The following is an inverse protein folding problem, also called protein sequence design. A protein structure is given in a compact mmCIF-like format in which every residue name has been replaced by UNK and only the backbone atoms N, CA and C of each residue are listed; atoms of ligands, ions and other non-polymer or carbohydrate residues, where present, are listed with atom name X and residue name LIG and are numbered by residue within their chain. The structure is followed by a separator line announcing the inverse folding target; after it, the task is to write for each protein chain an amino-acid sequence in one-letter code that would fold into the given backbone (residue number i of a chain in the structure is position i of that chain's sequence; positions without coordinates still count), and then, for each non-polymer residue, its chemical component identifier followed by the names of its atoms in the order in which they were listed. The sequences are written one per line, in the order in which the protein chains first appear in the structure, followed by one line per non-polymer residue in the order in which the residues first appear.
data_IF_728193217071
#
_entry.id   IF_728193217071
#
_cell.length_a   1.000
_cell.length_b   1.000
_cell.length_c   1.000
_cell.angle_alpha   90.00
_cell.angle_beta   90.00
_cell.angle_gamma   90.00
#
_symmetry.space_group_name_H-M   'P 1'
#
loop_
_entity.id
_entity.type
_entity.pdbx_description
1 polymer ?
#
# COMPACT_ATOMS: atom_id res chain seq x y z
N UNK A 1 -12.42 -21.65 18.21
CA UNK A 1 -12.35 -20.49 17.24
C UNK A 1 -13.80 -20.54 16.81
N UNK A 2 -14.13 -19.48 17.11
CA UNK A 2 -15.98 -18.82 17.17
C UNK A 2 -15.81 -18.05 15.41
N UNK A 3 -15.99 -18.69 14.19
CA UNK A 3 -16.82 -17.45 13.34
C UNK A 3 -18.02 -16.81 13.99
N UNK A 4 -17.83 -16.23 13.56
CA UNK A 4 -19.49 -14.97 13.74
C UNK A 4 -19.15 -14.04 12.24
N UNK A 5 -20.80 -14.42 11.49
CA UNK A 5 -21.01 -14.07 9.96
C UNK A 5 -22.19 -13.21 10.44
N UNK A 6 -21.42 -11.93 10.19
CA UNK A 6 -22.46 -10.56 10.90
C UNK A 6 -23.26 -10.18 9.20
N UNK A 7 -24.13 -9.37 10.04
CA UNK A 7 -25.02 -9.22 9.30
C UNK A 7 -24.73 -7.83 8.59
N UNK A 8 -25.43 -7.67 7.15
CA UNK A 8 -24.82 -7.19 6.30
C UNK A 8 -23.89 -5.40 6.00
N UNK A 9 -23.77 -4.75 7.23
CA UNK A 9 -22.67 -4.03 7.46
C UNK A 9 -21.39 -4.49 8.31
N UNK A 10 -21.23 -4.75 8.88
CA UNK A 10 -19.88 -5.45 9.63
C UNK A 10 -19.38 -6.97 8.83
N UNK A 11 -18.05 -7.19 8.49
CA UNK A 11 -17.37 -8.32 8.15
C UNK A 11 -17.17 -9.30 8.95
N UNK A 12 -15.96 -9.89 9.44
CA UNK A 12 -15.80 -10.89 10.51
C UNK A 12 -15.31 -9.58 11.72
N UNK A 13 -16.08 -9.80 12.64
CA UNK A 13 -15.87 -9.55 14.17
C UNK A 13 -15.15 -10.69 15.03
N UNK A 14 -13.89 -10.18 14.96
CA UNK A 14 -12.43 -10.74 15.61
C UNK A 14 -12.50 -10.10 17.28
N UNK A 15 -13.22 -11.30 18.31
CA UNK A 15 -13.24 -9.95 19.71
C UNK A 15 -12.39 -11.25 20.94
N UNK A 16 -11.01 -10.47 21.32
CA UNK A 16 -10.49 -10.94 22.19
C UNK A 16 -10.47 -10.36 23.30
N UNK A 17 -11.49 -11.26 24.28
CA UNK A 17 -11.59 -10.73 25.26
C UNK A 17 -10.44 -11.12 26.37
N UNK A 18 -9.27 -11.36 26.27
CA UNK A 18 -8.37 -11.72 27.44
C UNK A 18 -7.44 -10.51 27.91
N UNK A 19 -7.23 -10.70 28.84
CA UNK A 19 -6.84 -9.33 29.70
C UNK A 19 -5.26 -9.52 29.42
N UNK A 20 -4.52 -10.47 28.39
CA UNK A 20 -3.26 -10.78 28.39
C UNK A 20 -2.58 -10.25 27.19
N UNK A 21 -1.94 -9.22 27.56
CA UNK A 21 -0.97 -7.83 26.55
C UNK A 21 -0.51 -8.60 25.73
N UNK A 22 -0.06 -10.17 25.57
CA UNK A 22 0.83 -11.00 24.16
C UNK A 22 -0.45 -11.58 23.43
N UNK A 23 -1.43 -11.16 23.55
CA UNK A 23 -2.53 -12.37 22.52
C UNK A 23 -2.61 -11.61 21.42
N UNK A 24 -2.14 -11.54 20.07
CA UNK A 24 -2.40 -10.95 19.28
C UNK A 24 -2.91 -11.45 18.21
N UNK A 25 -3.88 -10.72 17.38
CA UNK A 25 -4.71 -10.95 15.92
C UNK A 25 -3.69 -11.44 15.06
N UNK A 26 -3.24 -12.79 14.45
CA UNK A 26 -2.71 -13.30 13.55
C UNK A 26 -2.94 -12.96 11.92
N UNK A 27 -3.84 -12.63 11.92
CA UNK A 27 -4.48 -12.29 10.39
C UNK A 27 -5.91 -11.70 10.06
N UNK A 28 -6.34 -11.01 9.57
CA UNK A 28 -7.54 -10.98 8.92
C UNK A 28 -7.76 -10.79 7.14
N UNK A 29 -8.13 -11.19 6.12
CA UNK A 29 -8.25 -10.49 4.80
C UNK A 29 -10.10 -10.46 4.99
N UNK A 30 -10.15 -9.23 4.61
CA UNK A 30 -11.20 -8.84 4.50
C UNK A 30 -11.02 -8.15 2.93
N UNK A 31 -12.06 -9.42 2.03
CA UNK A 31 -12.92 -9.64 0.80
C UNK A 31 -14.45 -8.41 1.09
N UNK A 32 -14.37 -7.41 0.32
CA UNK A 32 -15.28 -6.23 0.07
C UNK A 32 -15.61 -5.98 -1.50
N UNK A 33 -16.53 -5.49 -1.64
CA UNK A 33 -16.65 -4.61 -2.77
C UNK A 33 -15.88 -3.31 -2.39
N UNK A 34 -15.60 -2.47 -2.91
CA UNK A 34 -15.35 -0.93 -2.66
C UNK A 34 -16.63 0.08 -2.71
N UNK A 35 -16.91 -0.08 -1.79
CA UNK A 35 -17.52 0.97 -1.66
C UNK A 35 -17.06 2.66 -0.93
N UNK A 36 -17.70 3.43 -1.25
CA UNK A 36 -16.88 5.12 -1.35
C UNK A 36 -17.19 5.22 0.36
N UNK A 37 -16.27 5.31 1.03
CA UNK A 37 -16.23 5.68 2.71
C UNK A 37 -16.54 4.54 3.63
N UNK A 38 -16.42 3.16 2.91
CA UNK A 38 -16.17 2.69 4.33
C UNK A 38 -15.00 2.44 4.47
N UNK A 39 -14.69 1.60 5.44
CA UNK A 39 -13.42 0.74 6.32
C UNK A 39 -13.63 -0.91 5.74
N UNK A 40 -12.35 -1.04 5.70
CA UNK A 40 -11.62 -2.10 5.26
C UNK A 40 -11.56 -3.19 6.49
N UNK A 41 -10.69 -2.31 7.72
CA UNK A 41 -10.23 -2.64 8.83
C UNK A 41 -10.70 -1.46 9.51
N UNK A 42 -10.81 -1.62 11.05
CA UNK A 42 -11.53 -0.77 12.18
C UNK A 42 -10.31 -1.14 13.22
N UNK A 43 -9.52 -0.54 13.95
CA UNK A 43 -8.93 -0.65 15.45
C UNK A 43 -9.86 0.05 16.09
N UNK A 44 -10.70 -0.35 17.28
CA UNK A 44 -11.15 0.28 18.22
C UNK A 44 -10.63 0.05 19.60
N UNK A 45 -10.61 1.28 21.14
CA UNK A 45 -10.16 0.73 21.75
C UNK A 45 -11.75 0.30 22.50
N UNK A 46 -11.81 0.13 23.76
CA UNK A 46 -13.00 -0.48 24.64
C UNK A 46 -13.06 -0.05 26.02
N UNK A 47 -13.39 0.89 26.33
CA UNK A 47 -13.59 1.32 27.69
C UNK A 47 -14.57 0.87 28.09
N UNK A 48 -14.81 0.09 29.32
CA UNK A 48 -15.94 -0.53 30.09
C UNK A 48 -16.89 0.83 30.84
N UNK A 49 -17.78 0.52 30.71
CA UNK A 49 -18.59 1.59 30.99
C UNK A 49 -18.52 1.42 32.48
N UNK A 50 -18.21 2.38 33.66
CA UNK A 50 -19.01 2.56 34.54
C UNK A 50 -20.72 2.71 34.57
N UNK A 51 -20.89 1.33 35.27
CA UNK A 51 -22.74 1.39 35.90
C UNK A 51 -23.38 1.21 34.50
N UNK A 52 -23.52 0.39 33.90
CA UNK A 52 -23.87 -0.85 32.56
C UNK A 52 -24.49 0.32 31.62
N UNK A 53 -23.59 1.25 30.93
CA UNK A 53 -23.73 1.98 29.86
C UNK A 53 -23.47 1.53 28.68
N UNK A 54 -23.74 2.13 27.55
CA UNK A 54 -22.87 1.34 26.01
C UNK A 54 -21.75 1.66 26.20
N UNK A 55 -20.15 0.69 26.03
CA UNK A 55 -19.13 1.49 25.86
C UNK A 55 -18.30 2.07 24.69
N UNK A 56 -18.08 2.82 25.46
CA UNK A 56 -17.44 3.80 24.20
C UNK A 56 -16.37 2.83 23.86
N UNK A 57 -16.39 2.93 22.18
CA UNK A 57 -15.55 2.61 21.33
C UNK A 57 -14.70 3.36 20.86
N UNK A 58 -13.88 4.42 21.11
CA UNK A 58 -13.12 5.35 20.01
C UNK A 58 -12.14 4.61 19.02
N UNK A 59 -12.62 5.39 17.81
CA UNK A 59 -11.93 4.64 16.79
C UNK A 59 -9.94 5.42 16.60
N UNK A 60 -9.58 4.22 16.90
CA UNK A 60 -8.12 4.38 16.83
C UNK A 60 -7.00 4.30 15.89
N UNK A 61 -7.88 3.27 14.48
CA UNK A 61 -6.82 3.13 13.36
C UNK A 61 -7.91 2.92 12.73
N UNK A 62 -8.27 3.14 11.06
CA UNK A 62 -9.10 2.51 10.35
C UNK A 62 -8.15 2.71 8.84
N UNK A 63 -8.30 1.43 7.77
CA UNK A 63 -8.19 1.60 6.69
C UNK A 63 -9.33 1.55 5.65
N UNK A 64 -8.94 2.42 4.77
CA UNK A 64 -10.34 2.59 4.00
C UNK A 64 -9.98 1.42 2.90
N UNK A 65 -11.46 1.32 1.81
CA UNK A 65 -11.43 1.05 0.81
C UNK A 65 -10.83 1.84 -0.47
N UNK A 66 -10.42 3.07 0.08
CA UNK A 66 -9.57 3.67 -1.07
C UNK A 66 -7.98 3.25 -1.11
N UNK A 67 -7.67 2.49 0.20
CA UNK A 67 -6.59 2.41 1.01
C UNK A 67 -6.27 3.47 1.54
N UNK A 68 -6.64 4.55 1.77
CA UNK A 68 -6.52 5.89 2.78
C UNK A 68 -6.21 4.87 4.27
N UNK A 69 -5.41 5.21 5.33
CA UNK A 69 -5.08 4.90 6.25
C UNK A 69 -4.86 6.20 7.29
N UNK A 70 -5.62 6.35 8.57
CA UNK A 70 -6.13 6.69 9.53
C UNK A 70 -5.52 6.08 10.47
N UNK A 71 -4.68 6.98 11.26
CA UNK A 71 -4.50 6.91 12.90
C UNK A 71 -4.79 8.00 13.83
N UNK A 72 -5.09 7.37 14.90
CA UNK A 72 -5.58 8.38 16.15
C UNK A 72 -4.42 8.76 16.55
N UNK A 73 -2.80 8.48 16.19
CA UNK A 73 -1.68 9.37 17.13
C UNK A 73 -0.59 8.90 16.01
N UNK A 74 0.44 8.97 16.38
CA UNK A 74 2.11 9.15 15.80
C UNK A 74 1.83 7.91 15.31
N UNK A 75 2.35 7.47 13.87
CA UNK A 75 3.40 6.53 13.61
C UNK A 75 4.98 6.09 13.88
N UNK A 76 5.19 5.30 15.28
CA UNK A 76 6.34 5.39 15.24
C UNK A 76 7.27 4.15 14.91
N UNK A 77 8.19 4.63 14.28
CA UNK A 77 9.16 3.69 13.59
C UNK A 77 11.00 3.87 13.67
N UNK A 78 11.72 2.82 13.55
CA UNK A 78 12.77 3.08 14.38
C UNK A 78 13.78 3.52 13.30
N UNK A 79 13.34 3.69 11.65
CA UNK A 79 13.91 4.18 11.07
C UNK A 79 13.99 5.41 10.78
N UNK A 80 14.22 6.56 10.45
CA UNK A 80 14.60 8.14 10.82
C UNK A 80 14.12 8.84 9.25
N UNK A 81 14.21 8.59 7.72
CA UNK A 81 14.35 8.74 7.27
C UNK A 81 12.98 8.92 6.38
N UNK A 82 12.60 9.94 5.05
CA UNK A 82 11.77 10.28 4.19
C UNK A 82 12.07 9.58 2.96
N UNK A 83 12.07 8.29 2.60
CA UNK A 83 12.05 7.96 0.63
C UNK A 83 11.70 7.60 -0.28
N UNK A 84 12.38 7.69 -1.29
CA UNK A 84 11.69 7.45 -2.47
C UNK A 84 12.01 6.80 -3.68
N UNK A 85 11.47 5.89 -4.26
CA UNK A 85 12.19 4.89 -5.11
C UNK A 85 12.12 5.91 -6.15
N UNK A 86 13.44 5.78 -6.74
CA UNK A 86 14.02 6.00 -8.41
C UNK A 86 14.69 4.88 -9.10
N UNK A 87 14.36 5.26 -10.65
CA UNK A 87 14.99 4.41 -10.99
C UNK A 87 16.75 4.59 -11.39
N UNK A 88 17.18 3.86 -11.58
CA UNK A 88 18.52 3.90 -12.01
C UNK A 88 18.60 4.36 -13.40
N UNK A 89 19.49 5.35 -13.78
CA UNK A 89 20.02 5.56 -15.39
C UNK A 89 20.70 4.66 -15.89
N UNK A 90 21.25 3.99 -15.32
CA UNK A 90 22.25 2.64 -16.11
C UNK A 90 21.50 1.17 -15.53
N UNK A 91 20.22 1.09 -14.98
CA UNK A 91 19.45 0.15 -14.71
C UNK A 91 20.65 -0.76 -13.89
N UNK A 92 21.26 -0.15 -13.65
CA UNK A 92 22.19 -1.54 -12.62
C UNK A 92 22.54 -2.82 -12.95
N UNK A 93 22.83 -3.07 -14.12
CA UNK A 93 22.60 -4.62 -14.74
C UNK A 93 23.21 -5.65 -13.78
N UNK A 94 24.64 -5.17 -12.80
CA UNK A 94 25.04 -5.93 -12.43
C UNK A 94 24.45 -6.26 -10.37
N UNK A 95 23.35 -5.52 -10.34
CA UNK A 95 22.83 -5.26 -9.25
C UNK A 95 23.34 -5.39 -8.03
N UNK A 96 24.70 -4.17 -8.25
CA UNK A 96 25.27 -3.84 -7.30
C UNK A 96 24.36 -2.81 -5.74
N UNK A 97 25.26 -3.37 -4.85
CA UNK A 97 24.69 -2.33 -3.56
C UNK A 97 25.48 -1.08 -3.53
N UNK A 98 24.61 -0.48 -3.88
CA UNK A 98 24.40 1.29 -3.59
C UNK A 98 23.95 2.21 -2.88
N UNK A 99 23.92 0.96 -1.47
CA UNK A 99 23.21 1.50 -0.10
C UNK A 99 24.32 2.83 0.28
N UNK A 100 23.54 4.01 0.90
CA UNK A 100 24.79 4.96 1.60
C UNK A 100 25.82 5.63 0.37
N UNK A 101 25.18 5.78 -1.21
CA UNK A 101 25.72 6.56 -2.27
C UNK A 101 24.88 7.51 -2.08
N UNK A 102 25.43 8.96 -2.86
CA UNK A 102 24.81 9.90 -3.08
C UNK A 102 24.13 9.51 -4.37
N UNK A 103 22.99 10.61 -4.49
CA UNK A 103 22.91 10.73 -6.22
C UNK A 103 22.30 12.11 -6.50
N UNK A 104 22.55 12.21 -7.65
CA UNK A 104 21.73 13.50 -8.59
C UNK A 104 20.77 13.06 -9.38
N UNK A 105 19.72 13.74 -10.12
CA UNK A 105 18.94 13.57 -11.14
C UNK A 105 19.90 13.40 -12.53
N UNK A 106 19.44 12.14 -13.77
CA UNK A 106 20.13 12.05 -14.48
C UNK A 106 19.09 12.73 -16.08
N UNK A 107 18.45 13.02 -15.54
CA UNK A 107 16.83 13.41 -16.73
C UNK A 107 15.54 11.87 -16.41
N UNK A 108 14.72 12.39 -17.10
CA UNK A 108 13.29 11.86 -17.09
C UNK A 108 12.89 11.04 -15.90
N UNK A 109 13.47 11.55 -14.65
CA UNK A 109 13.08 11.22 -12.98
C UNK A 109 14.13 10.01 -12.56
N UNK A 110 14.95 9.56 -13.34
CA UNK A 110 15.93 9.20 -12.97
C UNK A 110 17.12 9.25 -12.24
N UNK A 111 18.02 8.55 -11.46
CA UNK A 111 18.81 8.60 -10.84
C UNK A 111 20.04 8.52 -11.07
N UNK A 112 21.56 8.93 -11.09
CA UNK A 112 22.94 8.15 -11.26
C UNK A 112 23.73 8.70 -9.74
N UNK A 113 24.40 7.58 -9.25
CA UNK A 113 25.54 8.18 -8.38
C UNK A 113 26.17 9.65 -8.78
N UNK A 114 26.16 10.32 -7.98
CA UNK A 114 27.32 11.66 -8.03
C UNK A 114 28.48 11.32 -7.97
N UNK A 115 29.06 12.11 -8.74
CA UNK A 115 30.36 12.39 -9.01
C UNK A 115 31.15 13.75 -8.20
N UNK A 116 32.85 13.95 -8.32
CA UNK A 116 33.22 15.09 -7.92
C UNK A 116 32.77 16.32 -8.67
N UNK A 117 32.31 16.37 -10.19
CA UNK A 117 32.01 17.19 -10.39
C UNK A 117 30.82 17.85 -10.80
N UNK A 118 29.82 17.18 -10.11
CA UNK A 118 28.32 17.84 -9.59
C UNK A 118 28.07 18.71 -8.56
N UNK A 119 27.71 20.06 -8.85
CA UNK A 119 27.34 20.74 -8.34
C UNK A 119 26.80 20.06 -6.71
N UNK A 120 27.29 20.13 -5.81
CA UNK A 120 27.23 20.11 -4.47
C UNK A 120 25.50 20.38 -4.29
N UNK A 121 25.21 21.42 -4.68
CA UNK A 121 23.67 21.99 -4.91
C UNK A 121 22.64 20.96 -5.16
N UNK A 122 23.08 20.18 -6.28
CA UNK A 122 22.34 19.51 -7.40
C UNK A 122 21.88 17.96 -6.71
N UNK A 123 22.57 17.55 -5.25
CA UNK A 123 22.56 16.49 -4.73
C UNK A 123 20.83 16.01 -4.43
N UNK A 124 19.96 15.24 -4.73
CA UNK A 124 19.03 14.96 -4.30
C UNK A 124 18.84 14.73 -3.62
N UNK A 125 19.76 13.05 -2.98
CA UNK A 125 19.78 12.55 -1.77
C UNK A 125 20.49 11.29 -1.30
N UNK A 126 20.35 10.58 -0.72
CA UNK A 126 21.68 9.07 -0.49
C UNK A 126 20.47 8.08 -1.02
N UNK A 127 20.90 6.66 -1.29
CA UNK A 127 20.55 5.76 -1.13
C UNK A 127 20.04 4.94 -0.21
N UNK A 128 18.80 5.09 0.43
CA UNK A 128 18.81 4.35 2.07
C UNK A 128 18.37 3.29 2.05
N UNK A 129 18.96 2.53 3.01
CA UNK A 129 18.69 1.06 3.08
C UNK A 129 17.60 0.56 4.39
N UNK A 130 17.45 1.43 4.93
CA UNK A 130 16.13 2.07 6.17
C UNK A 130 15.16 3.33 5.97
N UNK A 131 14.51 3.23 4.96
CA UNK A 131 13.39 4.16 4.63
C UNK A 131 12.53 4.46 5.75
N UNK A 132 11.77 4.71 6.36
CA UNK A 132 10.32 4.98 7.44
C UNK A 132 9.52 5.71 6.96
N UNK A 133 9.11 6.20 5.70
CA UNK A 133 7.95 6.00 4.95
C UNK A 133 9.10 5.94 3.71
N UNK A 134 8.17 5.22 2.51
CA UNK A 134 8.79 4.77 1.32
C UNK A 134 7.73 5.36 0.50
N UNK A 135 7.88 6.31 -0.70
CA UNK A 135 7.03 6.89 -1.19
C UNK A 135 7.46 6.54 -2.70
N UNK A 136 6.46 6.40 -3.53
CA UNK A 136 6.50 5.92 -4.85
C UNK A 136 7.14 4.30 -4.94
N UNK A 137 6.42 3.64 -4.25
CA UNK A 137 6.76 1.97 -4.16
C UNK A 137 6.26 1.32 -4.78
N UNK A 138 5.83 1.81 -6.20
CA UNK A 138 4.67 1.19 -7.44
C UNK A 138 3.40 0.76 -6.71
N UNK A 139 2.40 0.41 -8.12
CA UNK A 139 1.29 -0.58 -7.39
C UNK A 139 1.62 -1.74 -7.31
N UNK A 140 0.49 -2.39 -6.58
CA UNK A 140 0.57 -4.06 -6.16
C UNK A 140 0.90 -4.66 -7.41
N UNK A 141 0.32 -3.71 -8.28
CA UNK A 141 0.31 -4.70 -9.98
C UNK A 141 2.19 -3.67 -10.49
N UNK A 142 1.86 -4.56 -11.81
CA UNK A 142 2.65 -3.77 -12.87
C UNK A 142 2.47 -2.44 -13.24
N UNK A 143 3.63 -1.68 -13.57
CA UNK A 143 3.52 -0.26 -13.57
C UNK A 143 2.45 0.06 -15.29
N UNK A 144 1.42 0.54 -15.67
CA UNK A 144 0.71 1.06 -16.15
C UNK A 144 -0.50 -0.47 -16.64
N UNK A 145 -0.94 -1.03 -15.42
CA UNK A 145 -2.54 -1.61 -15.65
C UNK A 145 -3.39 -0.51 -15.95
N UNK A 146 -3.26 1.00 -14.89
CA UNK A 146 -4.88 1.93 -14.94
C UNK A 146 -3.89 2.75 -15.50
N UNK A 147 -4.97 3.69 -16.26
CA UNK A 147 -4.76 5.08 -16.82
C UNK A 147 -4.86 6.17 -15.66
N UNK A 148 -3.71 7.28 -15.72
CA UNK A 148 -3.82 8.09 -15.22
C UNK A 148 -4.19 9.18 -15.71
N UNK A 149 -4.34 10.41 -14.98
CA UNK A 149 -4.53 11.92 -16.02
C UNK A 149 -3.28 12.31 -15.57
N UNK A 150 -3.24 13.51 -16.14
CA UNK A 150 -1.78 14.61 -15.97
C UNK A 150 -1.35 14.80 -14.96
N UNK A 151 -2.06 14.49 -13.93
CA UNK A 151 -1.60 14.82 -12.34
C UNK A 151 -1.19 13.70 -11.47
N UNK A 152 -1.35 12.39 -12.57
CA UNK A 152 -0.66 11.57 -11.88
C UNK A 152 -2.43 10.37 -11.16
N UNK A 153 -3.49 10.74 -11.01
CA UNK A 153 -4.55 10.69 -10.38
C UNK A 153 -5.22 9.30 -11.28
N UNK A 154 -5.89 8.31 -10.42
CA UNK A 154 -6.36 6.99 -11.19
C UNK A 154 -7.49 7.82 -11.92
N UNK A 155 -7.47 7.07 -13.43
CA UNK A 155 -9.23 7.82 -13.70
C UNK A 155 -9.98 6.62 -14.09
N UNK A 156 -11.18 6.64 -13.37
CA UNK A 156 -12.43 5.70 -13.27
C UNK A 156 -13.14 5.89 -14.66
N UNK A 157 -13.61 5.04 -14.56
CA UNK A 157 -14.95 4.70 -15.31
C UNK A 157 -15.88 3.78 -14.79
N UNK A 158 -17.40 4.42 -15.37
CA UNK A 158 -18.44 3.84 -15.10
C UNK A 158 -18.88 2.61 -15.76
N UNK A 159 -18.86 1.29 -15.34
CA UNK A 159 -19.51 -0.31 -15.73
C UNK A 159 -20.91 -0.53 -15.20
N UNK A 160 -21.34 -1.25 -16.04
CA UNK A 160 -22.58 -1.52 -15.40
C UNK A 160 -22.59 -2.77 -14.82
N UNK A 161 -22.93 -3.74 -13.98
CA UNK A 161 -22.93 -5.24 -13.70
C UNK A 161 -24.32 -5.94 -13.28
N UNK A 162 -24.02 -6.74 -13.86
CA UNK A 162 -25.04 -7.30 -12.90
C UNK A 162 -24.98 -8.00 -11.96
N UNK A 163 -26.08 -8.39 -10.67
CA UNK A 163 -25.62 -8.56 -9.33
C UNK A 163 -26.70 -9.75 -8.96
N UNK A 164 -26.46 -10.52 -8.31
CA UNK A 164 -27.49 -11.72 -7.80
C UNK A 164 -27.09 -12.43 -6.34
N UNK A 165 -28.34 -13.03 -6.16
CA UNK A 165 -27.59 -14.12 -5.08
C UNK A 165 -27.99 -15.78 -5.42
N UNK A 166 -27.08 -16.25 -5.04
CA UNK A 166 -26.79 -17.89 -5.25
C UNK A 166 -26.88 -18.97 -4.39
N UNK A 167 -27.54 -19.83 -4.04
CA UNK A 167 -27.63 -20.38 -3.02
C UNK A 167 -26.38 -21.75 -3.48
N UNK A 168 -25.30 -21.93 -2.48
CA UNK A 168 -24.06 -22.72 -2.71
C UNK A 168 -24.37 -23.89 -1.78
N UNK A 169 -23.11 -25.22 -1.85
CA UNK A 169 -23.41 -25.95 -0.35
C UNK A 169 -22.36 -24.75 0.31
N UNK A 170 -22.59 -24.90 1.88
CA UNK A 170 -21.92 -24.41 2.58
C UNK A 170 -20.15 -25.19 2.98
N UNK A 171 -18.99 -24.83 2.32
CA UNK A 171 -17.81 -25.55 2.46
C UNK A 171 -17.52 -26.13 4.07
N UNK A 172 -17.91 -24.77 4.81
CA UNK A 172 -17.44 -25.30 6.08
C UNK A 172 -18.55 -25.99 6.98
N UNK A 173 -19.88 -26.46 6.42
CA UNK A 173 -21.21 -26.88 7.06
C UNK A 173 -21.86 -27.90 6.27
N UNK A 174 -21.68 -29.44 5.98
CA UNK A 174 -21.96 -29.84 4.95
C UNK A 174 -23.51 -30.83 4.92
N UNK A 175 -23.85 -30.22 4.38
CA UNK A 175 -25.66 -30.46 4.06
C UNK A 175 -26.37 -29.19 4.37
N UNK A 176 -25.81 -27.91 4.87
CA UNK A 176 -25.80 -26.66 4.74
C UNK A 176 -25.77 -25.36 3.53
N UNK A 177 -26.92 -24.94 3.11
CA UNK A 177 -26.79 -24.13 2.21
C UNK A 177 -26.22 -22.36 2.90
N UNK A 178 -25.82 -22.11 2.25
CA UNK A 178 -25.51 -20.36 2.37
C UNK A 178 -26.12 -19.78 0.90
N UNK A 179 -26.24 -18.35 0.91
CA UNK A 179 -26.38 -17.28 -0.07
C UNK A 179 -25.25 -16.70 -0.23
N UNK A 180 -24.69 -16.69 -1.77
CA UNK A 180 -23.60 -16.03 -2.07
C UNK A 180 -23.99 -14.97 -3.26
N UNK A 181 -23.14 -13.76 -2.97
CA UNK A 181 -23.60 -12.63 -4.55
C UNK A 181 -22.97 -13.52 -5.22
N UNK A 182 -23.10 -13.59 -6.63
CA UNK A 182 -22.78 -13.24 -7.86
C UNK A 182 -22.52 -11.65 -8.41
N UNK A 183 -21.77 -12.02 -9.25
CA UNK A 183 -21.74 -10.55 -10.59
C UNK A 183 -21.18 -10.93 -11.70
N UNK A 184 -21.55 -10.45 -12.62
CA UNK A 184 -21.21 -10.02 -14.13
C UNK A 184 -20.75 -8.94 -14.66
N UNK A 185 -20.13 -8.21 -15.51
CA UNK A 185 -20.30 -7.33 -15.98
C UNK A 185 -21.39 -7.13 -17.25
N UNK A 186 -21.89 -6.06 -17.82
CA UNK A 186 -23.07 -6.40 -18.53
C UNK A 186 -22.27 -6.58 -20.63
N UNK A 187 -21.45 -6.21 -20.34
CA UNK A 187 -20.69 -6.40 -21.37
C UNK A 187 -19.82 -8.02 -21.82
N UNK A 188 -19.80 -8.19 -20.91
CA UNK A 188 -19.60 -10.07 -20.73
C UNK A 188 -20.87 -10.77 -20.74
N UNK A 189 -22.20 -10.15 -20.49
CA UNK A 189 -23.44 -11.15 -21.08
C UNK A 189 -24.31 -10.81 -22.12
N UNK A 190 -23.90 -12.24 -22.89
CA UNK A 190 -24.15 -11.93 -23.97
C UNK A 190 -25.57 -12.18 -24.35
N UNK A 191 -26.57 -13.15 -23.61
CA UNK A 191 -27.90 -12.92 -23.66
C UNK A 191 -28.11 -12.88 -21.72
N UNK A 192 -29.39 -11.74 -21.95
CA UNK A 192 -30.00 -11.09 -20.28
C UNK A 192 -30.83 -12.81 -20.25
N UNK A 193 -31.33 -13.06 -20.96
CA UNK A 193 -32.37 -14.10 -20.33
C UNK A 193 -31.27 -14.98 -19.72
N UNK A 194 -29.97 -15.15 -19.72
CA UNK A 194 -29.51 -16.53 -19.12
C UNK A 194 -29.21 -16.47 -17.70
N UNK A 195 -29.28 -15.01 -17.34
CA UNK A 195 -29.24 -14.47 -15.95
C UNK A 195 -30.45 -14.84 -15.17
N UNK A 196 -30.16 -15.10 -14.02
CA UNK A 196 -31.46 -15.43 -12.88
C UNK A 196 -32.19 -13.99 -12.73
N UNK A 197 -33.60 -14.49 -12.36
CA UNK A 197 -34.44 -13.82 -12.38
C UNK A 197 -34.60 -12.39 -11.80
N UNK A 198 -33.77 -12.70 -10.55
CA UNK A 198 -33.16 -12.05 -9.61
C UNK A 198 -32.31 -11.24 -9.66
N UNK A 199 -31.17 -10.91 -10.77
CA UNK A 199 -30.52 -10.41 -11.06
C UNK A 199 -30.79 -8.77 -11.40
N UNK A 200 -29.70 -7.76 -10.54
CA UNK A 200 -30.66 -6.58 -10.63
C UNK A 200 -29.22 -5.66 -11.31
N UNK A 201 -29.24 -4.90 -12.51
CA UNK A 201 -28.46 -3.88 -12.76
C UNK A 201 -27.96 -3.02 -12.04
N UNK A 202 -26.75 -2.92 -12.12
CA UNK A 202 -26.14 -1.43 -11.24
C UNK A 202 -24.93 -1.27 -11.84
N UNK A 203 -24.80 0.46 -11.36
CA UNK A 203 -23.43 0.66 -12.21
C UNK A 203 -22.52 1.10 -11.01
N UNK A 204 -21.43 0.48 -11.26
CA UNK A 204 -20.07 0.95 -10.38
C UNK A 204 -18.77 1.92 -11.34
N UNK A 205 -18.29 2.47 -10.52
CA UNK A 205 -17.14 3.12 -10.60
C UNK A 205 -15.79 2.35 -10.59
N UNK A 206 -15.00 2.31 -11.55
CA UNK A 206 -14.09 1.04 -11.57
C UNK A 206 -12.52 1.70 -11.60
N UNK A 207 -11.40 1.58 -11.23
CA UNK A 207 -10.24 2.48 -11.81
C UNK A 207 -10.54 1.38 -13.27
N UNK A 208 -9.93 2.63 -14.23
CA UNK A 208 -9.93 2.56 -16.01
C UNK A 208 -8.59 1.48 -16.13
N UNK A 209 -9.00 -0.19 -17.05
CA UNK A 209 -7.09 -0.08 -17.01
C UNK A 209 -6.91 -0.36 -18.23
N UNK A 210 -5.85 -0.28 -18.55
CA UNK A 210 -4.84 0.12 -19.67
C UNK A 210 -5.10 -0.53 -20.94
N UNK A 211 -5.57 -0.76 -21.91
CA UNK A 211 -5.55 -2.18 -22.97
C UNK A 211 -4.23 -2.06 -24.02
N UNK A 212 -3.03 -2.04 -22.96
CA UNK A 212 -1.95 -2.20 -23.27
C UNK A 212 -1.09 -2.83 -22.36
N UNK A 213 -1.80 -3.17 -21.60
CA UNK A 213 -1.70 -4.03 -19.47
C UNK A 213 -1.46 -5.26 -20.24
N UNK A 214 -0.08 -5.82 -20.05
CA UNK A 214 0.23 -7.21 -19.92
C UNK A 214 0.06 -8.32 -19.29
N UNK A 215 -1.50 -8.65 -18.76
CA UNK A 215 -1.95 -9.88 -17.48
C UNK A 215 -0.94 -10.69 -17.71
N UNK A 216 -0.21 -11.03 -18.26
CA UNK A 216 0.38 -12.69 -18.38
C UNK A 216 1.53 -12.26 -17.46
N UNK A 217 2.55 -11.20 -17.38
CA UNK A 217 3.57 -10.84 -16.37
C UNK A 217 3.15 -10.68 -15.18
N UNK A 218 3.47 -11.79 -14.10
CA UNK A 218 3.88 -11.39 -12.85
C UNK A 218 4.66 -10.25 -12.30
N UNK A 219 3.83 -9.66 -11.32
CA UNK A 219 4.02 -8.14 -10.79
C UNK A 219 5.54 -9.20 -9.82
N UNK A 220 6.42 -8.11 -9.73
CA UNK A 220 7.91 -7.96 -9.38
C UNK A 220 7.88 -6.45 -8.30
N UNK A 221 7.95 -6.60 -7.24
CA UNK A 221 7.68 -5.24 -6.56
C UNK A 221 9.44 -4.33 -7.01
N UNK A 222 9.14 -3.00 -6.53
CA UNK A 222 10.31 -2.17 -7.22
C UNK A 222 11.53 -2.72 -5.82
N UNK A 223 11.25 -2.66 -4.98
CA UNK A 223 12.26 -3.33 -3.93
C UNK A 223 13.22 -4.39 -4.31
N UNK A 224 12.73 -5.77 -5.16
CA UNK A 224 13.13 -7.03 -5.90
C UNK A 224 13.88 -6.69 -7.11
N UNK A 225 14.22 -5.31 -7.68
CA UNK A 225 14.24 -5.39 -8.81
C UNK A 225 15.59 -4.25 -9.29
N UNK A 226 16.76 -4.53 -9.44
CA UNK A 226 18.49 -3.89 -9.35
C UNK A 226 17.95 -2.79 -9.76
N UNK A 227 17.47 -1.89 -10.75
CA UNK A 227 17.04 -0.94 -11.12
C UNK A 227 16.70 0.06 -11.09
N UNK A 228 16.21 -0.35 -9.49
CA UNK A 228 15.15 0.69 -8.38
C UNK A 228 15.98 0.99 -7.41
N UNK A 229 15.90 1.71 -6.54
CA UNK A 229 16.44 1.86 -5.58
C UNK A 229 15.91 2.99 -4.56
N UNK A 230 15.85 2.74 -3.09
CA UNK A 230 15.54 4.04 -2.61
C UNK A 230 16.07 5.20 -1.92
N UNK A 231 15.90 6.36 -2.38
CA UNK A 231 16.43 7.55 -1.87
C UNK A 231 15.78 8.57 -0.71
N UNK A 232 16.90 8.59 0.25
CA UNK A 232 16.64 9.39 1.44
C UNK A 232 16.67 10.56 1.18
N UNK A 233 15.45 11.34 1.05
CA UNK A 233 15.51 12.59 0.41
C UNK A 233 15.10 13.64 1.94
N UNK A 234 14.58 13.06 3.01
CA UNK A 234 14.45 14.06 4.14
C UNK A 234 15.11 13.36 5.56
N UNK A 235 15.50 13.73 6.41
CA UNK A 235 15.73 12.66 7.68
C UNK A 235 17.10 12.18 7.65
N UNK A 236 17.27 11.45 8.88
CA UNK A 236 18.80 10.37 9.29
C UNK A 236 19.14 9.88 8.11
N UNK A 237 20.05 9.86 7.44
CA UNK A 237 21.02 8.32 6.51
C UNK A 237 21.94 7.95 7.06
N UNK A 238 22.78 6.96 6.80
CA UNK A 238 24.22 6.51 6.33
C UNK A 238 24.58 7.04 5.18
N UNK A 239 25.65 7.37 4.99
CA UNK A 239 26.02 7.85 3.72
C UNK A 239 27.76 7.16 4.28
N UNK A 240 28.13 6.48 3.11
CA UNK A 240 29.23 6.25 2.90
C UNK A 240 30.36 7.08 2.82
N UNK A 241 31.55 6.72 3.40
CA UNK A 241 32.34 7.22 3.28
C UNK A 241 33.07 7.98 2.31
N UNK A 242 33.14 9.14 2.35
CA UNK A 242 34.07 9.96 0.93
C UNK A 242 33.15 9.93 0.13
N UNK A 243 31.60 9.91 0.19
CA UNK A 243 30.74 10.07 -0.58
C UNK A 243 30.33 12.10 -0.66
N UNK A 244 29.97 12.54 -2.00
CA UNK A 244 29.77 13.98 -1.98
C UNK A 244 28.53 14.28 -1.20
N UNK A 245 28.73 15.53 0.04
CA UNK A 245 27.66 16.13 0.89
C UNK A 245 27.12 16.81 0.03
N UNK A 246 26.20 17.69 0.37
CA UNK A 246 25.03 18.84 -0.09
C UNK A 246 25.35 20.02 1.18
N UNK A 247 25.60 21.05 0.93
CA UNK A 247 25.88 21.97 1.90
C UNK A 247 24.82 22.68 3.16
N UNK A 248 23.60 21.99 2.64
CA UNK A 248 22.60 22.06 3.10
C UNK A 248 22.48 20.66 4.41
N UNK A 249 23.03 19.79 4.07
CA UNK A 249 23.13 18.19 5.23
C UNK A 249 24.22 18.81 6.21
N UNK A 250 23.61 17.85 7.55
CA UNK A 250 24.24 18.64 8.43
C UNK A 250 24.71 16.59 9.45
N UNK A 251 26.17 16.56 9.69
CA UNK A 251 27.10 15.74 10.34
C UNK A 251 26.08 15.34 11.58
N UNK A 252 25.60 14.24 12.04
CA UNK A 252 25.03 14.36 13.03
C UNK A 252 25.81 13.26 14.42
N UNK A 253 27.26 13.33 13.66
CA UNK A 253 28.49 12.82 14.70
C UNK A 253 28.18 11.47 15.05
N UNK A 254 27.62 10.33 14.22
CA UNK A 254 27.84 9.09 14.52
C UNK A 254 28.58 8.54 12.84
N UNK A 255 28.82 7.57 13.51
CA UNK A 255 29.93 6.99 11.88
C UNK A 255 30.33 5.51 13.09
N UNK A 256 31.01 4.94 11.88
CA UNK A 256 31.42 3.51 12.16
C UNK A 256 32.56 3.41 11.10
N UNK A 257 32.95 2.21 10.68
CA UNK A 257 34.29 1.78 10.03
C UNK A 257 33.62 2.69 8.13
N UNK A 258 32.71 2.09 7.72
CA UNK A 258 32.41 3.08 6.26
C UNK A 258 31.22 4.00 6.20
N UNK A 259 30.36 4.47 7.36
CA UNK A 259 29.52 5.46 6.85
C UNK A 259 29.95 6.12 8.01
N UNK A 260 29.35 7.28 7.30
CA UNK A 260 28.73 8.61 8.78
C UNK A 260 27.31 8.79 8.54
N UNK A 261 26.72 8.93 9.55
CA UNK A 261 24.94 9.45 10.11
C UNK A 261 24.83 11.07 9.41
N UNK A 262 24.15 11.21 8.81
CA UNK A 262 23.97 12.78 8.24
C UNK A 262 22.34 13.27 8.47
N UNK A 263 22.12 14.51 8.44
CA UNK A 263 20.98 14.77 8.17
C UNK A 263 20.37 15.29 6.70
N UNK A 264 19.90 14.68 6.43
CA UNK A 264 19.49 15.05 4.64
C UNK A 264 18.53 15.95 5.06
N UNK A 265 18.40 17.38 4.61
CA UNK A 265 16.77 17.91 4.03
C UNK A 265 17.13 18.83 2.71
#
# INVERSE_FOLDING_TARGET
IGYFIGRADHGVWVHNDSYDATSGILGITVITRPVAGQSLYEGRTSSTPVNGGNPVRPLEFKVMTTGAIYGGSNYATVAADYAEFFEWSDGNPNAEDRVGISVVLAGEGKVRPADERDDRTDLLGVVSGTGAFIGNSAEMYWAGRFIYDNYGRRVFEDREVYVWKEKQPDPEKPGTMIEVEQSMFANEVEDVSTLPEEAVKHVYSFPKENPDWDKSKDYVPREQRPEWATVGLLGQVWIKRGQPTAPQWRRIGKENEDAELWLVK
#
